data_IF_338997257350
#
_entry.id   IF_338997257350
#
_cell.length_a   1.000
_cell.length_b   1.000
_cell.length_c   1.000
_cell.angle_alpha   90.00
_cell.angle_beta   90.00
_cell.angle_gamma   90.00
#
_symmetry.space_group_name_H-M   'P 1'
#
loop_
_entity.id
_entity.type
_entity.pdbx_description
1 polymer ?
#
# COMPACT_ATOMS: atom_id res chain seq x y z
N UNK A 1 -0.98 -12.43 -9.35
CA UNK A 1 -1.45 -13.04 -10.54
C UNK A 1 -1.91 -11.47 -12.25
N UNK A 2 -2.06 -11.54 -12.69
CA UNK A 2 -2.67 -10.85 -13.80
C UNK A 2 -3.99 -10.53 -13.93
N UNK A 3 -4.84 -9.35 -14.25
CA UNK A 3 -6.25 -8.57 -14.11
C UNK A 3 -6.97 -9.97 -15.15
N UNK A 4 -6.15 -10.05 -15.84
CA UNK A 4 -7.22 -10.85 -16.95
C UNK A 4 -7.12 -12.11 -16.29
N UNK A 5 -6.23 -13.05 -15.78
CA UNK A 5 -6.17 -14.38 -15.45
C UNK A 5 -7.19 -14.11 -14.05
N UNK A 6 -7.26 -12.71 -13.19
CA UNK A 6 -8.71 -13.24 -12.28
C UNK A 6 -10.08 -13.05 -12.89
N UNK A 7 -9.94 -12.13 -13.62
CA UNK A 7 -11.07 -12.21 -14.02
C UNK A 7 -11.58 -13.46 -15.15
N UNK A 8 -10.82 -13.89 -15.84
CA UNK A 8 -11.22 -15.62 -16.11
C UNK A 8 -11.39 -16.52 -15.25
N UNK A 9 -10.47 -16.84 -14.07
CA UNK A 9 -10.88 -17.10 -12.84
C UNK A 9 -12.36 -17.18 -12.01
N UNK A 10 -12.90 -15.47 -11.99
CA UNK A 10 -14.36 -15.51 -11.79
C UNK A 10 -15.23 -15.98 -12.73
N UNK A 11 -14.89 -15.47 -14.12
CA UNK A 11 -15.94 -16.01 -14.90
C UNK A 11 -16.03 -17.86 -15.03
N UNK A 12 -14.99 -18.41 -14.95
CA UNK A 12 -15.20 -19.86 -14.94
C UNK A 12 -15.76 -20.42 -13.57
N UNK A 13 -15.65 -19.60 -12.72
CA UNK A 13 -16.85 -20.16 -11.01
C UNK A 13 -18.00 -19.59 -11.33
N UNK A 14 -18.41 -18.55 -12.04
CA UNK A 14 -19.35 -17.79 -12.04
C UNK A 14 -20.51 -18.83 -13.21
N UNK A 15 -20.03 -19.09 -14.36
CA UNK A 15 -20.19 -19.83 -15.56
C UNK A 15 -20.98 -21.54 -14.72
N UNK A 16 -19.79 -22.20 -13.63
CA UNK A 16 -20.21 -23.65 -13.21
C UNK A 16 -21.13 -23.24 -11.75
N UNK A 17 -21.25 -22.24 -11.36
CA UNK A 17 -21.84 -22.34 -10.45
C UNK A 17 -21.17 -22.32 -8.76
N UNK A 18 -19.93 -22.02 -9.37
CA UNK A 18 -19.33 -22.07 -8.10
C UNK A 18 -18.76 -21.17 -7.21
N UNK A 19 -18.14 -20.83 -5.92
CA UNK A 19 -18.10 -19.95 -5.02
C UNK A 19 -16.67 -18.71 -6.29
N UNK A 20 -17.55 -17.69 -6.18
CA UNK A 20 -16.25 -16.45 -6.68
C UNK A 20 -15.35 -15.83 -5.46
N UNK A 21 -14.45 -15.32 -5.66
CA UNK A 21 -13.38 -14.32 -4.37
C UNK A 21 -13.73 -13.66 -4.70
N UNK A 22 -13.67 -12.92 -3.21
CA UNK A 22 -14.67 -11.86 -2.42
C UNK A 22 -13.97 -11.04 -2.01
N UNK A 23 -12.43 -11.11 -2.63
CA UNK A 23 -11.30 -10.27 -2.11
C UNK A 23 -9.80 -11.14 -3.12
N UNK A 24 -8.92 -9.69 -3.35
CA UNK A 24 -8.13 -9.62 -3.63
C UNK A 24 -6.59 -9.34 -2.97
N UNK A 25 -5.54 -10.39 -2.54
CA UNK A 25 -4.58 -9.46 -2.09
C UNK A 25 -3.42 -9.78 -3.12
N UNK A 26 -2.65 -8.22 -3.28
CA UNK A 26 -1.96 -8.04 -4.05
C UNK A 26 -0.68 -7.06 -3.06
N UNK A 27 0.25 -6.84 -3.63
CA UNK A 27 1.55 -5.78 -3.52
C UNK A 27 1.39 -4.36 -3.79
N UNK A 28 1.12 -3.42 -2.37
CA UNK A 28 0.31 -2.17 -2.87
C UNK A 28 0.58 -1.33 -1.76
N UNK A 29 1.09 -0.02 -2.02
CA UNK A 29 2.09 0.36 -1.45
C UNK A 29 1.98 2.18 -2.32
N UNK A 30 2.65 3.33 -1.52
CA UNK A 30 2.97 4.97 -2.41
C UNK A 30 3.92 4.36 -3.18
N UNK A 31 4.68 3.59 -3.13
CA UNK A 31 6.11 3.38 -3.76
C UNK A 31 5.79 2.24 -4.77
N UNK A 32 4.80 1.40 -4.90
CA UNK A 32 4.66 0.83 -5.84
C UNK A 32 2.97 0.89 -6.35
N UNK A 33 2.64 1.09 -7.08
CA UNK A 33 1.37 1.42 -7.72
C UNK A 33 0.54 0.54 -9.13
N UNK A 34 1.58 -0.21 -9.37
CA UNK A 34 1.11 -0.58 -10.72
C UNK A 34 -0.20 -1.58 -10.85
N UNK A 35 -0.47 -2.41 -9.93
CA UNK A 35 -2.22 -2.33 -9.60
C UNK A 35 -3.19 -1.49 -10.26
N UNK A 36 -2.58 -0.45 -10.08
CA UNK A 36 -3.82 0.85 -10.58
C UNK A 36 -4.10 0.76 -11.74
N UNK A 37 -3.72 0.17 -12.58
CA UNK A 37 -3.87 0.05 -14.02
C UNK A 37 -5.15 -0.82 -14.61
N UNK A 38 -5.30 -2.32 -13.85
CA UNK A 38 -6.08 -2.95 -14.29
C UNK A 38 -6.58 -3.63 -12.83
N UNK A 39 -5.73 -4.85 -12.04
CA UNK A 39 -6.23 -5.46 -10.88
C UNK A 39 -7.21 -4.55 -9.80
N UNK A 40 -7.17 -3.11 -9.50
CA UNK A 40 -7.67 -2.16 -8.51
C UNK A 40 -9.02 -1.37 -9.15
N UNK A 41 -9.12 -1.22 -10.52
CA UNK A 41 -10.49 -0.73 -11.51
C UNK A 41 -11.35 -2.05 -11.94
N UNK A 42 -10.48 -3.53 -11.72
CA UNK A 42 -11.40 -4.07 -11.92
C UNK A 42 -12.04 -5.17 -11.07
N UNK A 43 -10.98 -4.90 -9.48
CA UNK A 43 -12.09 -5.35 -8.46
C UNK A 43 -13.17 -3.99 -7.85
N UNK A 44 -12.70 -3.20 -7.78
CA UNK A 44 -13.81 -1.79 -7.53
C UNK A 44 -15.06 -1.68 -8.39
N UNK A 45 -14.97 -2.24 -9.90
CA UNK A 45 -16.33 -2.29 -10.78
C UNK A 45 -17.40 -3.94 -10.12
N UNK A 46 -16.29 -4.79 -10.06
CA UNK A 46 -17.03 -5.72 -9.85
C UNK A 46 -17.14 -6.44 -8.17
N UNK A 47 -16.91 -5.25 -7.29
CA UNK A 47 -17.53 -5.21 -5.82
C UNK A 47 -16.46 -6.48 -5.38
N UNK A 48 -15.01 -6.75 -5.63
CA UNK A 48 -14.48 -8.09 -4.82
C UNK A 48 -13.23 -6.48 -4.20
N UNK A 49 -13.24 -6.86 -2.58
CA UNK A 49 -12.35 -6.17 -1.47
C UNK A 49 -10.72 -6.49 -2.14
N UNK A 50 -9.85 -5.71 -1.79
CA UNK A 50 -8.90 -5.36 -2.27
C UNK A 50 -7.93 -5.28 -0.84
N UNK A 51 -7.20 -6.41 -0.51
CA UNK A 51 -6.67 -6.24 0.86
C UNK A 51 -5.00 -6.55 0.44
N UNK A 52 -4.27 -5.30 0.37
CA UNK A 52 -2.73 -5.26 -0.22
C UNK A 52 -2.00 -5.76 0.76
N UNK A 53 -1.32 -6.23 0.81
CA UNK A 53 -0.16 -6.49 2.30
C UNK A 53 1.39 -5.27 1.47
N UNK A 54 2.19 -5.30 2.53
CA UNK A 54 3.16 -4.31 2.40
C UNK A 54 2.66 -2.90 2.25
N UNK A 55 1.97 -2.23 2.90
CA UNK A 55 1.35 -0.87 2.30
C UNK A 55 2.15 0.18 3.01
N UNK A 56 3.18 0.14 3.91
CA UNK A 56 4.18 0.58 4.51
C UNK A 56 5.97 0.49 3.81
N UNK A 57 5.53 -0.27 2.38
CA UNK A 57 7.06 -0.59 1.31
C UNK A 57 8.09 -1.26 2.49
N UNK A 58 7.40 -2.40 3.03
CA UNK A 58 8.71 -3.30 4.27
C UNK A 58 9.09 -2.27 5.04
N UNK A 59 8.39 -1.08 5.51
CA UNK A 59 9.14 0.09 6.44
C UNK A 59 9.92 1.28 6.05
N UNK A 60 10.04 1.24 4.93
CA UNK A 60 10.39 2.51 3.95
C UNK A 60 9.69 3.86 4.63
N UNK A 61 8.35 3.94 3.73
CA UNK A 61 7.43 4.80 4.76
C UNK A 61 6.69 4.79 5.97
N UNK A 62 7.40 4.53 6.88
CA UNK A 62 7.71 4.44 8.70
C UNK A 62 8.88 5.88 9.33
N UNK A 63 9.77 6.04 8.34
CA UNK A 63 10.46 7.04 8.85
C UNK A 63 11.55 7.42 8.20
N UNK A 64 12.63 8.60 8.14
CA UNK A 64 12.69 9.57 7.27
C UNK A 64 13.83 8.47 6.38
N UNK A 65 14.04 9.24 5.07
CA UNK A 65 14.98 8.14 4.66
C UNK A 65 16.39 8.33 4.77
N UNK A 66 17.58 7.65 4.77
CA UNK A 66 18.93 7.47 5.39
C UNK A 66 19.14 7.45 7.26
N UNK A 67 17.59 6.90 7.67
CA UNK A 67 17.74 7.18 8.88
C UNK A 67 18.44 5.37 9.00
N UNK A 68 18.46 5.06 10.52
CA UNK A 68 19.39 3.89 10.30
C UNK A 68 18.14 2.38 10.60
N UNK A 69 18.35 1.63 9.80
CA UNK A 69 17.67 0.19 9.49
C UNK A 69 17.40 -0.51 10.61
N UNK A 70 16.31 -0.79 11.03
CA UNK A 70 15.80 -1.52 11.80
C UNK A 70 16.75 -3.24 11.17
N UNK A 71 16.86 -3.97 12.58
CA UNK A 71 17.21 -5.67 12.58
C UNK A 71 16.14 -6.28 11.58
N UNK A 72 15.11 -5.89 11.52
CA UNK A 72 14.32 -6.33 10.49
C UNK A 72 14.83 -6.07 8.68
N UNK A 73 14.72 -4.80 8.87
CA UNK A 73 15.00 -4.48 7.14
C UNK A 73 16.47 -5.18 7.02
N UNK A 74 17.36 -4.70 8.18
CA UNK A 74 19.14 -5.61 7.42
C UNK A 74 18.39 -7.22 7.33
N UNK A 75 17.21 -8.45 7.92
CA UNK A 75 17.13 -9.54 7.96
C UNK A 75 16.34 -10.17 6.52
N UNK A 76 15.64 -8.89 6.07
CA UNK A 76 15.17 -8.54 4.77
C UNK A 76 15.32 -9.14 3.76
N UNK A 77 15.59 -10.48 2.83
CA UNK A 77 15.81 -10.88 1.82
C UNK A 77 14.96 -10.49 0.71
N UNK A 78 13.46 -10.12 0.98
CA UNK A 78 12.55 -9.95 0.03
C UNK A 78 12.42 -8.48 -0.27
N UNK A 79 13.40 -7.81 -0.02
CA UNK A 79 12.73 -6.12 0.22
C UNK A 79 13.48 -5.27 -1.59
N UNK A 80 14.62 -6.34 -1.77
CA UNK A 80 15.40 -5.97 -2.74
C UNK A 80 14.19 -6.70 -3.80
N UNK A 81 13.75 -7.67 -3.85
CA UNK A 81 12.98 -8.29 -4.93
C UNK A 81 12.02 -7.72 -4.93
N UNK A 82 10.99 -7.07 -4.31
CA UNK A 82 10.07 -6.79 -4.52
C UNK A 82 9.91 -4.92 -4.51
N UNK A 83 10.50 -4.07 -4.15
CA UNK A 83 11.19 -3.14 -4.29
C UNK A 83 11.94 -2.63 -5.45
N UNK A 84 13.19 -3.06 -5.74
CA UNK A 84 14.32 -3.32 -6.84
C UNK A 84 15.33 -2.27 -5.46
N UNK A 85 15.66 -1.54 -6.53
CA UNK A 85 16.95 -0.48 -5.99
C UNK A 85 15.59 1.11 -5.33
N UNK A 86 16.19 1.86 -4.75
CA UNK A 86 14.90 2.82 -4.32
C UNK A 86 15.25 4.18 -5.30
N UNK A 87 14.80 4.62 -6.00
CA UNK A 87 14.83 5.51 -6.71
C UNK A 87 14.88 6.88 -6.11
N UNK A 88 15.33 7.71 -6.81
CA UNK A 88 15.72 8.98 -6.56
C UNK A 88 13.69 9.67 -6.36
N UNK A 89 12.84 9.49 -7.07
CA UNK A 89 10.96 9.27 -7.11
C UNK A 89 10.72 8.69 -5.91
N UNK A 90 11.37 7.60 -5.67
CA UNK A 90 11.22 6.96 -4.11
C UNK A 90 10.93 7.83 -2.95
N UNK A 91 12.63 8.40 -2.81
CA UNK A 91 13.12 9.02 -2.26
C UNK A 91 12.31 10.66 -1.50
N UNK A 92 11.81 11.16 -3.01
CA UNK A 92 11.02 12.03 -2.80
C UNK A 92 9.57 11.85 -2.50
N UNK A 93 9.04 10.79 -2.77
CA UNK A 93 7.90 10.59 -1.84
C UNK A 93 7.88 10.23 -0.60
N UNK A 94 8.77 9.39 0.32
CA UNK A 94 9.46 9.15 1.42
C UNK A 94 9.43 10.67 2.49
N UNK A 95 10.21 11.56 1.57
CA UNK A 95 10.26 13.07 1.84
C UNK A 95 8.41 13.41 2.21
N UNK A 96 7.76 13.55 1.60
CA UNK A 96 6.88 13.73 1.47
C UNK A 96 5.55 13.40 2.42
N UNK A 97 5.92 12.11 2.18
CA UNK A 97 5.06 11.52 3.52
C UNK A 97 5.47 11.69 5.07
N UNK A 98 7.06 11.69 5.12
CA UNK A 98 7.57 12.48 6.37
C UNK A 98 6.80 14.44 6.39
N UNK A 99 7.18 15.09 5.50
CA UNK A 99 6.31 16.81 5.44
C UNK A 99 4.96 15.77 5.58
N UNK A 100 4.04 15.60 5.18
CA UNK A 100 2.80 15.55 5.74
C UNK A 100 2.52 15.38 6.84
N UNK A 101 3.26 14.15 7.68
CA UNK A 101 3.44 13.31 8.97
C UNK A 101 3.23 14.12 9.98
N UNK A 102 4.88 15.37 9.40
CA UNK A 102 4.80 16.44 10.64
C UNK A 102 3.77 17.31 10.50
N UNK A 103 2.97 18.08 9.49
CA UNK A 103 2.04 18.65 9.51
C UNK A 103 0.96 18.64 9.97
N UNK A 104 0.50 17.01 10.06
CA UNK A 104 -0.26 16.95 10.68
C UNK A 104 -0.40 16.28 11.84
N UNK A 105 1.20 16.00 12.87
CA UNK A 105 1.14 15.55 13.74
C UNK A 105 0.91 14.17 13.97
N UNK A 106 1.03 13.04 13.19
CA UNK A 106 0.87 12.03 12.73
C UNK A 106 2.27 11.37 12.76
N UNK A 107 2.21 9.73 12.81
CA UNK A 107 3.55 8.95 12.32
C UNK A 107 3.20 9.09 10.71
N UNK A 108 4.57 8.98 10.28
CA UNK A 108 4.52 8.11 8.21
C UNK A 108 4.11 7.24 8.57
N UNK A 109 4.09 6.15 8.87
CA UNK A 109 3.31 5.01 9.49
C UNK A 109 1.64 5.48 8.87
N UNK A 110 1.33 5.97 9.79
CA UNK A 110 -0.24 6.62 9.57
C UNK A 110 -0.92 7.41 7.94
N UNK A 111 0.10 8.08 7.77
CA UNK A 111 -0.11 8.87 6.46
C UNK A 111 -0.07 7.82 5.26
N UNK A 112 0.92 7.12 5.85
CA UNK A 112 0.59 6.03 4.59
C UNK A 112 -0.31 5.09 4.67
N UNK A 113 -0.99 4.19 5.81
CA UNK A 113 -1.80 3.61 5.99
C UNK A 113 -3.42 4.52 5.26
N UNK A 114 -3.40 6.07 5.82
CA UNK A 114 -4.39 6.98 5.45
C UNK A 114 -4.99 6.59 3.99
N UNK A 115 -3.42 7.10 3.00
CA UNK A 115 -3.09 6.77 2.07
C UNK A 115 -4.37 5.65 1.09
N UNK A 116 -3.79 4.51 1.65
CA UNK A 116 -4.24 3.18 1.57
C UNK A 116 -5.82 3.13 1.76
N UNK A 117 -6.31 3.48 2.64
CA UNK A 117 -7.54 3.42 2.88
C UNK A 117 -8.50 5.01 2.10
N UNK A 118 -7.57 5.84 1.90
CA UNK A 118 -8.37 6.84 0.71
C UNK A 118 -8.34 5.97 -0.63
N UNK A 119 -7.78 5.54 -1.12
CA UNK A 119 -7.73 4.63 -2.01
C UNK A 119 -8.96 3.72 -2.22
N UNK A 120 -9.67 3.44 -1.03
CA UNK A 120 -10.38 2.24 -1.08
C UNK A 120 -10.13 0.60 -0.73
N UNK A 121 -8.92 0.58 -0.05
CA UNK A 121 -8.35 -0.82 0.12
C UNK A 121 -8.02 -0.57 1.71
N UNK A 122 -7.97 -2.14 1.65
CA UNK A 122 -8.12 -2.72 3.64
C UNK A 122 -6.43 -3.25 4.02
N UNK A 123 -5.34 -2.38 3.73
CA UNK A 123 -4.20 -2.81 3.81
C UNK A 123 -4.03 -4.14 5.15
N UNK A 124 -3.21 -4.90 4.70
CA UNK A 124 -2.64 -6.23 5.82
C UNK A 124 -1.12 -5.16 6.41
N UNK A 125 -1.13 -5.00 7.72
CA UNK A 125 -0.40 -4.34 8.33
C UNK A 125 0.18 -5.60 9.36
N UNK A 126 1.78 -5.41 9.84
CA UNK A 126 2.63 -6.63 10.26
C UNK A 126 2.56 -5.36 11.71
N UNK A 127 2.64 -5.62 12.73
CA UNK A 127 2.61 -5.07 14.12
C UNK A 127 3.07 -6.15 15.06
N UNK A 128 4.13 -5.85 15.10
CA UNK A 128 5.09 -6.45 16.40
C UNK A 128 5.39 -6.15 17.86
N UNK A 129 4.09 -5.17 17.85
CA UNK A 129 4.46 -4.67 19.51
C UNK A 129 2.60 -4.15 19.73
N UNK A 130 2.53 -3.92 20.91
CA UNK A 130 1.22 -3.55 21.56
C UNK A 130 1.27 -1.85 21.36
N UNK A 131 2.42 -1.32 21.40
CA UNK A 131 2.39 0.48 21.26
C UNK A 131 2.11 0.06 19.54
N UNK A 132 2.45 -0.45 18.65
CA UNK A 132 2.62 -0.34 17.34
C UNK A 132 0.96 -0.55 16.87
N UNK A 133 0.44 -1.32 17.70
CA UNK A 133 -1.06 -1.33 17.39
C UNK A 133 -1.88 -0.29 17.94
N UNK A 134 -1.73 0.17 18.91
CA UNK A 134 -2.39 1.50 19.76
C UNK A 134 -2.22 2.49 18.78
N UNK A 135 -0.76 2.48 18.04
CA UNK A 135 -0.44 3.84 17.52
C UNK A 135 -1.32 4.01 15.84
N UNK A 136 -1.52 2.39 15.25
CA UNK A 136 -2.32 2.54 14.28
C UNK A 136 -3.80 2.18 14.52
N UNK A 137 -4.45 2.03 15.53
CA UNK A 137 -5.85 1.83 15.59
C UNK A 137 -6.33 3.27 16.53
N UNK A 138 -5.17 4.39 16.71
CA UNK A 138 -5.32 5.97 16.75
C UNK A 138 -5.19 7.05 15.91
N UNK A 139 -4.50 6.27 14.53
CA UNK A 139 -3.98 6.92 13.37
C UNK A 139 -5.34 6.37 12.18
N UNK A 140 -5.82 5.27 12.51
CA UNK A 140 -7.07 4.76 11.64
C UNK A 140 -8.16 5.57 12.22
N UNK A 141 -8.37 5.72 13.63
CA UNK A 141 -9.34 7.07 13.92
C UNK A 141 -9.83 8.20 13.45
N UNK A 142 -8.37 8.76 13.41
CA UNK A 142 -7.93 9.79 12.58
C UNK A 142 -8.31 10.23 11.18
N UNK A 143 -8.51 8.67 10.52
CA UNK A 143 -8.28 8.66 8.93
C UNK A 143 -9.46 8.60 8.62
N UNK A 144 -10.68 7.78 9.85
CA UNK A 144 -11.89 8.16 9.22
C UNK A 144 -12.96 9.60 9.75
N UNK A 145 -11.75 10.03 10.33
CA UNK A 145 -12.48 12.22 10.24
C UNK A 145 -11.78 12.99 9.18
N UNK A 146 -11.01 12.18 7.91
CA UNK A 146 -10.80 12.89 6.62
C UNK A 146 -9.61 13.72 7.29
N UNK A 147 -8.20 12.69 7.51
CA UNK A 147 -6.92 12.74 7.68
C UNK A 147 -5.88 13.58 6.18
N UNK A 148 -6.31 12.58 5.06
CA UNK A 148 -5.69 13.11 3.96
C UNK A 148 -6.89 13.84 3.15
N UNK A 149 -7.01 15.09 2.82
CA UNK A 149 -7.89 16.00 1.95
C UNK A 149 -6.82 15.31 0.10
N UNK A 150 -8.03 15.94 -0.49
CA UNK A 150 -7.35 15.52 -2.63
C UNK A 150 -6.22 16.06 -2.59
N UNK A 151 -6.01 17.26 -2.24
CA UNK A 151 -4.82 17.59 -2.29
C UNK A 151 -3.07 17.20 -1.51
N UNK A 152 -3.43 16.45 -0.27
CA UNK A 152 -2.63 15.75 0.26
C UNK A 152 -1.93 14.53 -0.49
N UNK A 153 -3.34 13.97 -0.85
CA UNK A 153 -2.93 12.66 -1.91
C UNK A 153 -2.71 13.24 -3.17
N UNK A 154 -2.90 13.59 -3.86
CA UNK A 154 -2.33 14.28 -5.14
C UNK A 154 -0.38 14.50 -4.96
N UNK A 155 -0.41 14.82 -3.87
CA UNK A 155 1.23 15.47 -3.26
C UNK A 155 1.89 14.51 -3.02
N UNK A 156 1.56 13.27 -2.43
CA UNK A 156 1.90 12.49 -2.34
C UNK A 156 1.86 11.27 -3.28
N UNK A 157 0.95 11.44 -4.47
CA UNK A 157 1.08 11.00 -5.65
C UNK A 157 1.88 11.19 -6.80
N UNK A 158 2.31 12.69 -6.76
CA UNK A 158 2.54 13.03 -8.10
C UNK A 158 4.11 12.97 -8.63
N UNK A 159 5.05 12.33 -7.53
CA UNK A 159 6.49 12.10 -8.12
C UNK A 159 6.23 10.38 -8.23
N UNK A 160 5.38 9.45 -8.44
CA UNK A 160 5.61 8.35 -9.07
C UNK A 160 5.83 8.28 -9.80
N UNK A 161 6.97 7.18 -10.42
CA UNK A 161 7.37 6.66 -11.64
C UNK A 161 6.99 5.03 -11.45
N UNK A 162 6.51 4.91 -12.54
CA UNK A 162 6.09 3.39 -13.31
C UNK A 162 7.08 2.18 -12.95
N UNK A 163 6.86 1.44 -12.50
CA UNK A 163 7.91 0.23 -12.06
C UNK A 163 7.58 -1.00 -12.91
N UNK A 164 8.51 -1.87 -12.99
CA UNK A 164 8.52 -3.30 -13.86
C UNK A 164 6.98 -4.11 -13.23
N UNK A 165 6.04 -4.40 -13.36
CA UNK A 165 5.45 -5.51 -12.84
C UNK A 165 5.83 -6.77 -12.47
N UNK A 166 5.92 -6.22 -11.08
CA UNK A 166 6.26 -7.90 -10.18
C UNK A 166 4.95 -8.84 -9.65
N UNK A 167 4.67 -9.77 -10.61
CA UNK A 167 4.44 -10.79 -10.39
C UNK A 167 4.71 -12.02 -9.02
N UNK A 168 4.38 -11.46 -7.70
CA UNK A 168 4.75 -12.63 -6.81
C UNK A 168 3.71 -13.74 -6.76
N UNK A 169 4.23 -14.81 -7.56
CA UNK A 169 3.45 -16.47 -8.00
C UNK A 169 3.43 -17.46 -6.52
#
# INVERSE_FOLDING_TARGET
MAAWEFQSLQNIAKQNGWHQFISMQDYYSLLYRENEREMIPYCQSTGVGIIPFSPLARGLLTRPYGSQQTTRQKADIYSEFLLGETTSADIEIIGRVEELARQKGVSMATIAVAWCVAKGVIPILGLGSIDRVNQTVEGLARTKTGLLAEDDIKFLEQKYIAKPVTVVI
#
